data_IF_260327215725
#
_entry.id   IF_260327215725
#
_cell.length_a   1.000
_cell.length_b   1.000
_cell.length_c   1.000
_cell.angle_alpha   90.00
_cell.angle_beta   90.00
_cell.angle_gamma   90.00
#
_symmetry.space_group_name_H-M   'P 1'
#
loop_
_entity.id
_entity.type
_entity.pdbx_description
1 polymer ?
#
# COMPACT_ATOMS: atom_id res chain seq x y z
N UNK A 1 1.79 4.07 17.16
CA UNK A 1 1.40 2.78 17.43
C UNK A 1 1.11 2.51 16.01
N UNK A 2 1.93 1.40 15.61
CA UNK A 2 1.26 0.85 14.46
C UNK A 2 0.97 -0.76 14.75
N UNK A 3 0.63 -1.09 16.18
CA UNK A 3 -0.64 -2.24 16.62
C UNK A 3 0.49 -3.65 16.52
N UNK A 4 1.70 -3.69 16.45
CA UNK A 4 2.39 -4.62 17.06
C UNK A 4 2.36 -5.62 18.30
N UNK A 5 1.51 -5.29 19.18
CA UNK A 5 0.73 -5.92 20.13
C UNK A 5 1.84 -5.87 21.07
N UNK A 6 2.89 -5.92 21.15
CA UNK A 6 4.20 -6.30 22.12
C UNK A 6 4.01 -5.91 23.36
N UNK A 7 3.33 -4.25 23.79
CA UNK A 7 2.65 -4.09 24.69
C UNK A 7 1.88 -4.73 25.61
N UNK A 8 0.94 -5.44 24.89
CA UNK A 8 -0.30 -6.38 25.73
C UNK A 8 0.04 -7.25 26.78
N UNK A 9 1.07 -8.17 26.78
CA UNK A 9 1.78 -9.03 27.44
C UNK A 9 2.51 -8.42 28.95
N UNK A 10 3.13 -7.37 28.47
CA UNK A 10 3.95 -6.23 29.31
C UNK A 10 2.88 -5.27 30.14
N UNK A 11 1.75 -5.16 29.82
CA UNK A 11 0.75 -4.59 30.20
C UNK A 11 1.20 -4.83 32.08
N UNK A 12 1.38 -3.82 33.72
CA UNK A 12 0.88 -4.51 34.31
C UNK A 12 -0.65 -4.43 35.05
N UNK A 13 -1.24 -3.68 34.42
CA UNK A 13 -2.96 -3.30 34.86
C UNK A 13 -3.78 -3.92 34.03
N UNK A 14 -2.67 -4.90 32.68
CA UNK A 14 -4.07 -5.57 31.91
C UNK A 14 -5.05 -3.86 31.14
N UNK A 15 -5.10 -3.29 31.10
CA UNK A 15 -5.48 -2.21 30.34
C UNK A 15 -5.35 -1.70 28.87
N UNK A 16 -4.31 -2.43 28.59
CA UNK A 16 -4.15 -2.84 27.19
C UNK A 16 -4.49 -3.78 26.48
N UNK A 17 -5.68 -3.91 25.73
CA UNK A 17 -6.18 -4.83 24.60
C UNK A 17 -6.36 -4.69 23.12
N UNK A 18 -6.40 -5.64 22.41
CA UNK A 18 -6.30 -5.38 20.87
C UNK A 18 -7.89 -5.38 20.68
N UNK A 19 -7.95 -4.26 19.28
CA UNK A 19 -9.30 -4.70 19.24
C UNK A 19 -9.30 -4.70 17.72
N UNK A 20 -9.53 -5.75 16.69
CA UNK A 20 -9.25 -6.05 15.42
C UNK A 20 -10.82 -5.37 14.90
N UNK A 21 -11.21 -4.86 13.97
CA UNK A 21 -11.94 -4.44 12.78
C UNK A 21 -11.39 -5.09 11.60
N UNK A 22 -12.84 -5.40 10.73
CA UNK A 22 -12.78 -6.00 9.43
C UNK A 22 -13.69 -5.40 9.14
N UNK A 23 -13.01 -4.60 7.70
CA UNK A 23 -13.67 -4.16 6.79
C UNK A 23 -13.43 -4.11 5.36
N UNK A 24 -15.07 -3.94 5.04
CA UNK A 24 -14.18 -4.46 3.22
C UNK A 24 -13.78 -3.23 2.27
N UNK A 25 -13.27 -3.32 1.43
CA UNK A 25 -12.47 -1.83 0.90
C UNK A 25 -13.64 -0.94 0.15
N UNK A 26 -14.75 -1.45 -0.30
CA UNK A 26 -16.01 -0.76 -0.38
C UNK A 26 -16.49 0.07 0.87
N UNK A 27 -16.47 -0.36 1.91
CA UNK A 27 -17.06 -0.14 3.22
C UNK A 27 -16.08 1.05 3.79
N UNK A 28 -14.68 0.86 3.31
CA UNK A 28 -13.48 2.24 4.07
C UNK A 28 -13.48 3.38 2.78
N UNK A 29 -13.81 2.87 1.36
CA UNK A 29 -13.85 3.76 0.25
C UNK A 29 -15.09 4.84 0.45
N UNK A 30 -16.07 4.38 0.11
CA UNK A 30 -17.42 5.20 0.55
C UNK A 30 -17.55 5.64 2.07
N UNK A 31 -16.53 5.31 3.19
CA UNK A 31 -16.57 6.22 4.18
C UNK A 31 -15.19 7.33 4.65
N UNK A 32 -14.58 6.90 3.31
CA UNK A 32 -13.16 8.08 3.98
C UNK A 32 -13.13 9.15 2.50
N UNK A 33 -13.29 8.33 1.26
CA UNK A 33 -13.23 9.02 -0.13
C UNK A 33 -13.60 10.53 -0.24
N UNK A 34 -15.51 10.19 0.05
CA UNK A 34 -16.08 11.42 0.27
C UNK A 34 -15.82 12.72 1.23
N UNK A 35 -14.54 12.12 2.27
CA UNK A 35 -14.19 13.36 3.07
C UNK A 35 -13.31 14.31 2.55
N UNK A 36 -12.84 14.22 1.45
CA UNK A 36 -12.08 15.37 0.55
C UNK A 36 -11.00 14.96 0.44
N UNK A 37 -10.02 13.71 0.61
CA UNK A 37 -8.34 13.31 0.90
C UNK A 37 -8.73 13.55 -0.85
N UNK A 38 -7.16 13.97 -0.95
CA UNK A 38 -6.54 14.37 -2.25
C UNK A 38 -5.25 13.06 -2.74
N UNK A 39 -4.97 12.23 -1.79
CA UNK A 39 -4.27 11.31 -1.73
C UNK A 39 -4.58 10.02 -0.89
N UNK A 40 -4.34 8.72 -2.21
CA UNK A 40 -4.47 7.40 -1.29
C UNK A 40 -3.22 6.37 -1.35
N UNK A 41 -2.68 5.85 -0.82
CA UNK A 41 -2.00 5.02 -0.53
C UNK A 41 -2.16 3.63 -0.35
N UNK A 42 -1.85 3.00 -1.28
CA UNK A 42 -2.09 1.21 -1.78
C UNK A 42 -0.90 0.50 -0.77
N UNK A 43 -1.14 -0.36 -0.02
CA UNK A 43 -0.22 -1.14 0.53
C UNK A 43 -0.28 -3.07 -0.49
N UNK A 44 0.42 -3.41 -1.03
CA UNK A 44 0.19 -4.26 -1.86
C UNK A 44 1.33 -5.21 -1.36
N UNK A 45 1.51 -6.77 -1.84
CA UNK A 45 2.45 -7.50 -2.08
C UNK A 45 2.21 -8.18 -3.43
N UNK A 46 3.69 -8.66 -3.90
CA UNK A 46 3.60 -10.01 -5.11
C UNK A 46 2.54 -10.71 -4.77
N UNK A 47 2.05 -10.86 -6.06
CA UNK A 47 0.84 -12.04 -5.94
C UNK A 47 -0.68 -11.69 -5.51
N UNK A 48 -0.63 -10.55 -4.73
CA UNK A 48 -2.11 -10.01 -4.74
C UNK A 48 -2.96 -9.45 -5.84
N UNK A 49 -2.98 -9.87 -7.37
CA UNK A 49 -3.39 -9.38 -8.14
C UNK A 49 -5.11 -9.23 -7.35
N UNK A 50 -5.37 -10.68 -7.12
CA UNK A 50 -6.78 -10.48 -6.70
C UNK A 50 -7.36 -9.58 -5.66
N UNK A 51 -6.67 -9.39 -4.60
CA UNK A 51 -7.16 -8.42 -3.61
C UNK A 51 -7.23 -7.27 -4.23
N UNK A 52 -5.90 -6.84 -4.62
CA UNK A 52 -5.64 -5.59 -5.40
C UNK A 52 -7.13 -5.17 -6.59
N UNK A 53 -7.50 -5.87 -7.07
CA UNK A 53 -8.33 -5.49 -8.03
C UNK A 53 -9.94 -5.64 -7.43
N UNK A 54 -10.12 -6.16 -6.09
CA UNK A 54 -11.35 -6.18 -5.61
C UNK A 54 -11.51 -4.72 -4.72
N UNK A 55 -10.11 -4.64 -3.96
CA UNK A 55 -10.11 -3.02 -3.67
C UNK A 55 -10.28 -2.04 -4.96
N UNK A 56 -9.56 -2.09 -5.41
CA UNK A 56 -9.62 -1.03 -6.61
C UNK A 56 -11.08 -0.73 -7.34
N UNK A 57 -11.57 -2.18 -7.37
CA UNK A 57 -12.95 -1.68 -7.68
C UNK A 57 -14.00 -0.97 -6.86
N UNK A 58 -13.66 -1.04 -5.49
CA UNK A 58 -14.27 -0.34 -4.27
C UNK A 58 -13.72 1.14 -4.57
N UNK A 59 -12.77 1.65 -4.93
CA UNK A 59 -12.06 2.53 -5.13
C UNK A 59 -12.53 3.95 -6.57
N UNK A 60 -12.75 2.89 -7.59
CA UNK A 60 -13.20 3.37 -8.85
C UNK A 60 -14.17 4.33 -8.84
N UNK A 61 -15.38 4.03 -7.96
CA UNK A 61 -16.42 5.19 -8.35
C UNK A 61 -16.01 6.85 -7.59
N UNK A 62 -14.49 6.74 -6.89
CA UNK A 62 -14.13 8.11 -6.15
C UNK A 62 -13.02 8.46 -7.03
N UNK A 63 -12.33 7.85 -8.14
CA UNK A 63 -11.17 7.74 -8.44
C UNK A 63 -11.08 9.35 -9.02
N UNK A 64 -12.14 9.92 -9.85
CA UNK A 64 -11.99 11.43 -10.26
C UNK A 64 -11.65 12.19 -9.50
N UNK A 65 -11.84 12.14 -7.79
CA UNK A 65 -11.28 13.04 -6.91
C UNK A 65 -10.69 12.99 -6.24
N UNK A 66 -9.39 11.81 -6.76
CA UNK A 66 -8.27 11.74 -5.97
C UNK A 66 -6.79 12.49 -7.05
N UNK A 67 -6.31 13.20 -6.74
CA UNK A 67 -4.75 13.71 -7.06
C UNK A 67 -3.73 12.75 -7.58
N UNK A 68 -3.87 11.85 -6.77
CA UNK A 68 -2.54 10.92 -6.13
C UNK A 68 -3.01 9.43 -6.11
N UNK A 69 -2.08 8.67 -6.45
CA UNK A 69 -2.51 7.06 -6.14
C UNK A 69 -0.88 7.02 -6.00
N UNK A 70 -0.37 6.16 -4.83
CA UNK A 70 0.50 5.80 -3.95
C UNK A 70 0.66 4.48 -4.39
N UNK A 71 1.51 3.34 -4.68
CA UNK A 71 1.48 1.84 -4.78
C UNK A 71 3.06 1.89 -3.83
N UNK A 72 2.58 1.11 -3.05
CA UNK A 72 3.72 0.39 -1.82
C UNK A 72 3.48 -0.74 -2.05
N UNK A 73 4.91 -1.55 -2.67
CA UNK A 73 5.09 -2.82 -2.39
C UNK A 73 6.51 -2.97 -2.10
N UNK A 74 6.60 -4.17 -1.60
CA UNK A 74 7.98 -4.76 -1.40
C UNK A 74 8.57 -5.25 -2.31
N UNK A 75 9.93 -5.30 -2.31
CA UNK A 75 10.94 -6.23 -3.36
C UNK A 75 10.31 -7.60 -3.10
N UNK A 76 10.93 -8.48 -3.89
CA UNK A 76 11.09 -10.07 -4.64
C UNK A 76 10.67 -10.25 -5.55
N UNK A 77 10.75 -11.43 -6.23
CA UNK A 77 10.70 -11.84 -7.78
C UNK A 77 9.74 -11.41 -8.16
N UNK A 78 9.19 -11.28 -9.15
CA UNK A 78 8.40 -10.74 -10.39
C UNK A 78 7.55 -9.82 -9.56
N UNK A 79 8.41 -8.62 -9.03
CA UNK A 79 7.89 -6.78 -8.88
C UNK A 79 7.62 -6.57 -10.33
N UNK A 80 8.63 -6.30 -11.21
CA UNK A 80 8.30 -5.33 -11.93
C UNK A 80 7.03 -5.57 -12.69
N UNK A 81 6.50 -7.35 -12.95
CA UNK A 81 5.83 -8.01 -13.82
C UNK A 81 4.24 -7.83 -12.81
N UNK A 82 4.87 -7.06 -11.81
CA UNK A 82 3.47 -7.45 -10.96
C UNK A 82 3.21 -6.21 -10.75
N UNK A 83 3.97 -4.96 -11.27
CA UNK A 83 3.83 -3.50 -10.75
C UNK A 83 3.15 -3.59 -12.63
N UNK A 84 3.61 -3.78 -13.13
CA UNK A 84 3.00 -3.71 -14.83
C UNK A 84 1.38 -4.27 -15.08
N UNK A 85 1.20 -5.33 -14.28
CA UNK A 85 -0.18 -6.14 -13.61
C UNK A 85 -1.06 -5.32 -12.91
N UNK A 86 -0.62 -4.64 -12.12
CA UNK A 86 -1.21 -3.21 -11.38
C UNK A 86 -1.41 -2.28 -11.99
N UNK A 87 -0.97 -1.57 -12.84
CA UNK A 87 -1.01 -0.42 -14.16
C UNK A 87 -1.52 -0.77 -14.92
N UNK A 88 -1.92 -1.94 -15.55
CA UNK A 88 -3.12 -2.67 -16.46
C UNK A 88 -4.33 -2.61 -16.18
N UNK A 89 -4.52 -3.11 -14.58
CA UNK A 89 -5.68 -3.36 -14.30
C UNK A 89 -6.37 -1.81 -13.46
N UNK A 90 -5.61 -0.64 -13.19
CA UNK A 90 -5.63 0.63 -12.84
C UNK A 90 -6.48 1.88 -14.08
N UNK A 91 -5.66 0.98 -15.62
CA UNK A 91 -5.98 2.12 -16.64
C UNK A 91 -7.43 2.18 -17.00
N UNK A 92 -7.73 3.29 -17.15
CA UNK A 92 -7.29 4.43 -17.57
C UNK A 92 -7.15 5.20 -16.07
N UNK A 93 -6.07 5.84 -16.05
CA UNK A 93 -5.79 6.48 -13.93
C UNK A 93 -5.76 7.63 -14.65
N UNK A 94 -7.23 8.76 -14.13
CA UNK A 94 -7.14 9.95 -14.07
C UNK A 94 -6.22 11.03 -13.25
N UNK A 95 -5.49 10.34 -12.34
CA UNK A 95 -4.52 11.17 -11.31
C UNK A 95 -3.10 10.72 -11.56
N UNK A 96 -1.77 11.22 -10.84
CA UNK A 96 -0.86 10.93 -10.94
C UNK A 96 -0.68 9.57 -9.91
N UNK A 97 0.29 8.90 -10.57
CA UNK A 97 0.74 7.43 -9.97
C UNK A 97 2.14 7.76 -9.48
N UNK A 98 2.31 7.41 -8.08
CA UNK A 98 3.69 7.19 -7.57
C UNK A 98 3.74 5.54 -7.23
N UNK A 99 4.74 5.01 -7.84
CA UNK A 99 5.16 4.05 -7.18
C UNK A 99 6.14 4.13 -5.78
N UNK A 100 5.92 3.65 -5.01
CA UNK A 100 6.89 3.90 -3.13
C UNK A 100 7.52 2.78 -3.28
N UNK A 101 8.71 3.27 -3.29
CA UNK A 101 9.64 1.88 -3.35
C UNK A 101 10.28 1.86 -1.76
N UNK A 102 9.66 1.35 -0.73
CA UNK A 102 9.88 0.90 0.57
C UNK A 102 10.70 -0.17 0.25
N UNK A 103 11.82 -0.13 0.88
CA UNK A 103 12.88 -1.39 0.75
C UNK A 103 12.51 -2.25 2.21
N UNK A 104 11.49 -2.11 3.03
CA UNK A 104 10.75 -2.65 4.38
C UNK A 104 9.71 -3.65 4.13
N UNK A 105 10.15 -4.66 4.92
CA UNK A 105 9.13 -5.31 5.14
C UNK A 105 8.29 -4.70 6.10
N UNK A 106 6.57 -4.61 5.52
CA UNK A 106 5.63 -3.72 6.52
C UNK A 106 5.92 -4.31 7.74
N UNK A 107 6.20 -4.99 8.59
CA UNK A 107 6.56 -5.25 10.22
C UNK A 107 7.19 -4.27 10.99
N UNK A 108 8.11 -2.59 9.68
CA UNK A 108 8.67 -1.68 10.98
C UNK A 108 9.64 -1.99 12.04
N UNK A 109 10.46 -2.90 10.86
CA UNK A 109 12.03 -3.22 11.78
C UNK A 109 12.13 -2.13 10.73
N UNK A 110 12.90 -0.56 11.21
CA UNK A 110 13.87 0.31 10.95
C UNK A 110 15.52 -0.38 11.41
N UNK A 111 15.71 -1.43 11.11
CA UNK A 111 17.07 -1.67 10.77
C UNK A 111 18.13 -1.08 10.16
N UNK A 112 19.57 -1.09 10.20
CA UNK A 112 20.60 -0.20 9.64
C UNK A 112 20.80 -1.01 8.49
N UNK A 113 20.44 -0.70 7.07
CA UNK A 113 20.51 -0.83 6.03
C UNK A 113 19.11 -0.96 4.91
N UNK A 114 18.13 -0.40 5.36
CA UNK A 114 16.68 -0.09 4.82
C UNK A 114 16.97 1.22 3.75
N UNK A 115 17.38 1.80 4.21
CA UNK A 115 17.76 2.96 3.01
C UNK A 115 18.51 2.34 1.48
N UNK A 116 19.81 1.20 1.93
CA UNK A 116 20.15 0.66 0.66
C UNK A 116 19.06 -0.47 0.20
N UNK A 117 18.13 -0.98 0.76
CA UNK A 117 17.34 -1.82 -0.13
C UNK A 117 16.41 -0.64 -0.60
N UNK A 118 15.89 -0.38 0.07
CA UNK A 118 14.88 0.90 -0.88
C UNK A 118 15.34 1.57 -2.27
N UNK A 119 16.38 2.08 -1.99
CA UNK A 119 18.16 2.97 -3.11
C UNK A 119 17.67 1.50 -4.70
N UNK A 120 18.22 0.01 -3.59
CA UNK A 120 17.88 -1.05 -5.10
C UNK A 120 16.29 -1.03 -5.30
N UNK A 121 15.45 -1.08 -4.57
CA UNK A 121 13.99 -0.90 -5.09
C UNK A 121 14.15 -0.19 -6.31
N UNK A 122 14.10 0.97 -5.82
CA UNK A 122 13.97 2.21 -6.57
C UNK A 122 14.74 2.71 -8.15
N UNK A 123 16.47 1.87 -8.15
CA UNK A 123 16.68 1.41 -9.27
C UNK A 123 16.33 0.96 -10.15
N UNK A 124 16.23 -0.71 -9.39
CA UNK A 124 14.86 -1.70 -10.26
C UNK A 124 13.73 -1.16 -10.65
N UNK A 125 12.91 -0.22 -10.34
CA UNK A 125 11.37 0.38 -10.97
C UNK A 125 11.85 1.06 -11.74
N UNK A 126 12.87 2.22 -11.33
CA UNK A 126 12.93 3.41 -12.72
C UNK A 126 13.70 2.48 -13.58
N UNK A 127 14.76 1.72 -13.21
CA UNK A 127 15.60 0.76 -14.78
C UNK A 127 14.08 0.23 -15.75
N UNK A 128 12.74 0.25 -14.83
CA UNK A 128 11.95 -0.65 -15.96
C UNK A 128 11.04 0.34 -16.48
N UNK A 129 10.91 1.25 -16.96
CA UNK A 129 10.65 2.30 -17.61
C UNK A 129 8.59 2.11 -17.34
N UNK A 130 8.60 2.55 -16.13
CA UNK A 130 7.36 2.06 -15.42
C UNK A 130 6.73 3.47 -15.61
N UNK A 131 5.39 3.78 -16.24
CA UNK A 131 4.39 4.47 -16.04
C UNK A 131 3.92 5.66 -14.65
N UNK A 132 4.65 6.23 -14.40
CA UNK A 132 4.29 6.96 -12.82
C UNK A 132 4.91 8.62 -12.41
#
# INVERSE_FOLDING_TARGET
CYGCGRCIPVCPSQLIFARSYVSTPEAVASLVLPTGVDALEIHTQIGRLADFRRLWQGILPWIDRLKLIAISCPDGEGLIEYLRSLYDLMKPLPCALVWQTDGRPMSGDIGAGTTHAAIKVGQKVLAADLPG
#
